data_IF_976965333820
#
_entry.id   IF_976965333820
#
_cell.length_a   1.000
_cell.length_b   1.000
_cell.length_c   1.000
_cell.angle_alpha   90.00
_cell.angle_beta   90.00
_cell.angle_gamma   90.00
#
_symmetry.space_group_name_H-M   'P 1'
#
loop_
_entity.id
_entity.type
_entity.pdbx_description
1 polymer ?
#
# COMPACT_ATOMS: atom_id res chain seq x y z
N UNK A 1 -13.05 -3.76 15.69
CA UNK A 1 -12.38 -4.63 15.17
C UNK A 1 -12.39 -5.90 14.70
N UNK A 2 -12.12 -6.03 13.17
CA UNK A 2 -12.70 -6.94 12.04
C UNK A 2 -14.22 -6.40 11.97
N UNK A 3 -14.81 -6.65 10.05
CA UNK A 3 -16.28 -6.47 10.05
C UNK A 3 -17.20 -7.51 11.19
N UNK A 4 -16.22 -8.37 11.67
CA UNK A 4 -17.24 -9.53 12.52
C UNK A 4 -17.14 -9.49 13.58
N UNK A 5 -16.36 -8.07 14.25
CA UNK A 5 -16.44 -8.04 15.62
C UNK A 5 -15.47 -8.83 16.85
N UNK A 6 -14.59 -9.57 15.47
CA UNK A 6 -13.90 -10.35 16.14
C UNK A 6 -12.44 -9.89 16.02
N UNK A 7 -11.79 -10.53 17.55
CA UNK A 7 -10.15 -10.13 17.39
C UNK A 7 -9.21 -10.67 16.75
N UNK A 8 -8.24 -10.77 15.86
CA UNK A 8 -7.11 -11.58 15.92
C UNK A 8 -6.13 -11.68 16.37
N UNK A 9 -5.31 -12.46 16.13
CA UNK A 9 -3.95 -12.99 16.89
C UNK A 9 -2.78 -12.00 16.86
N UNK A 10 -2.91 -11.49 15.14
CA UNK A 10 -2.30 -10.32 14.52
C UNK A 10 -2.88 -10.21 13.38
N UNK A 11 -2.58 -8.54 13.43
CA UNK A 11 -3.21 -7.76 12.68
C UNK A 11 -2.18 -6.91 11.49
N UNK A 12 -1.70 -7.53 10.75
CA UNK A 12 -0.98 -6.79 9.81
C UNK A 12 -1.72 -5.87 8.52
N UNK A 13 -1.42 -4.76 8.29
CA UNK A 13 -1.55 -3.53 6.99
C UNK A 13 -0.29 -3.17 6.52
N UNK A 14 -1.03 -2.45 5.35
CA UNK A 14 0.38 -2.08 4.04
C UNK A 14 0.89 -0.70 4.10
N UNK A 15 -0.01 0.00 5.33
CA UNK A 15 0.76 1.44 5.81
C UNK A 15 0.41 1.14 7.45
N UNK A 16 1.70 1.51 7.52
CA UNK A 16 1.47 1.46 9.58
C UNK A 16 1.27 2.49 10.19
N UNK A 17 0.90 3.87 9.22
CA UNK A 17 -0.28 4.66 10.07
C UNK A 17 -1.35 4.22 10.69
N UNK A 18 -1.76 3.53 9.97
CA UNK A 18 -3.08 2.87 10.18
C UNK A 18 -3.47 2.55 11.65
N UNK A 19 -1.95 1.57 12.13
CA UNK A 19 -2.25 0.90 13.46
C UNK A 19 -2.15 2.19 14.75
N UNK A 20 -1.13 3.82 14.41
CA UNK A 20 -1.49 4.79 15.68
C UNK A 20 -2.60 5.52 15.00
N UNK A 21 -3.10 5.48 14.01
CA UNK A 21 -4.07 6.69 13.69
C UNK A 21 -5.37 5.70 14.02
N UNK A 22 -5.73 4.91 13.90
CA UNK A 22 -7.04 4.17 13.80
C UNK A 22 -7.18 2.60 15.01
N UNK A 23 -6.44 1.88 15.74
CA UNK A 23 -6.13 1.34 16.28
C UNK A 23 -5.73 1.66 18.30
N UNK A 24 -4.57 2.64 17.93
CA UNK A 24 -3.95 2.96 19.22
C UNK A 24 -5.02 3.99 19.83
N UNK A 25 -5.49 4.53 21.07
CA UNK A 25 -4.98 3.49 21.97
C UNK A 25 -5.70 2.22 22.47
N UNK A 26 -6.99 1.99 21.34
CA UNK A 26 -7.82 0.91 22.14
C UNK A 26 -7.85 -0.12 21.45
N UNK A 27 -7.10 -0.38 20.24
CA UNK A 27 -7.17 -2.49 20.33
C UNK A 27 -5.59 -2.27 20.31
N UNK A 28 -4.73 -1.91 20.22
CA UNK A 28 -3.87 -1.67 20.12
C UNK A 28 -2.35 -0.53 20.62
N UNK A 29 -1.33 -0.74 21.35
CA UNK A 29 -0.57 -0.02 22.21
C UNK A 29 1.19 0.05 21.38
N UNK A 30 1.33 -0.87 20.65
CA UNK A 30 2.46 -0.98 19.70
C UNK A 30 2.45 -1.18 18.16
N UNK A 31 3.57 -1.01 17.84
CA UNK A 31 3.86 -1.90 16.43
C UNK A 31 5.28 -1.80 15.95
N UNK A 32 5.24 -3.24 15.11
CA UNK A 32 6.77 -3.10 14.59
C UNK A 32 6.26 -3.28 12.97
N UNK A 33 7.46 -2.57 12.01
CA UNK A 33 7.46 -2.34 11.00
C UNK A 33 8.22 -4.03 10.41
N UNK A 34 7.78 -4.65 9.31
CA UNK A 34 8.22 -5.89 8.76
C UNK A 34 8.92 -5.98 6.96
N UNK A 35 8.35 -5.02 6.66
CA UNK A 35 8.39 -4.92 4.49
C UNK A 35 8.31 -3.77 4.53
N UNK A 36 8.71 -3.73 2.88
CA UNK A 36 8.84 -1.69 2.09
C UNK A 36 7.96 -2.75 0.90
N UNK A 37 8.12 -1.80 0.13
CA UNK A 37 7.01 -2.17 -1.26
C UNK A 37 7.06 -0.80 -2.57
N UNK A 38 6.69 -0.90 -3.41
CA UNK A 38 6.39 0.18 -4.33
C UNK A 38 5.20 -0.13 -5.08
N UNK A 39 5.11 1.05 -5.52
CA UNK A 39 3.65 1.22 -6.11
C UNK A 39 3.94 0.96 -7.38
N UNK A 40 3.05 0.65 -8.43
CA UNK A 40 3.39 -0.02 -10.12
C UNK A 40 2.30 0.59 -10.62
N UNK A 41 2.28 0.60 -12.39
CA UNK A 41 1.22 0.26 -13.03
C UNK A 41 1.70 -0.84 -13.96
N UNK A 42 1.15 -1.77 -13.45
CA UNK A 42 0.54 -3.51 -13.78
C UNK A 42 -0.24 -3.77 -15.31
N UNK A 43 0.17 -4.25 -15.88
CA UNK A 43 -0.47 -5.05 -17.27
C UNK A 43 0.43 -6.17 -17.76
N UNK A 44 -0.55 -6.64 -18.94
CA UNK A 44 -0.16 -7.72 -19.94
C UNK A 44 0.68 -7.27 -20.84
N UNK A 45 1.26 -8.18 -21.73
CA UNK A 45 1.87 -8.67 -22.88
C UNK A 45 0.29 -7.63 -23.89
N UNK A 46 -0.43 -8.18 -23.85
CA UNK A 46 -1.81 -8.06 -24.52
C UNK A 46 -2.71 -6.98 -24.33
N UNK A 47 -2.11 -5.90 -23.15
CA UNK A 47 -2.91 -4.61 -23.09
C UNK A 47 -2.61 -3.43 -24.06
N UNK A 48 -3.87 -3.16 -24.63
CA UNK A 48 -3.67 -1.88 -25.17
C UNK A 48 -2.61 -0.79 -24.88
N UNK A 49 -1.80 -0.50 -25.86
CA UNK A 49 -0.43 0.55 -25.29
C UNK A 49 0.71 -0.29 -25.00
N UNK A 50 0.53 -1.79 -24.82
CA UNK A 50 1.62 -2.55 -23.82
C UNK A 50 2.87 -2.28 -24.71
N UNK A 51 3.01 -1.63 -25.56
CA UNK A 51 4.56 -2.00 -26.40
C UNK A 51 5.01 -0.92 -26.49
N UNK A 52 4.23 0.77 -26.35
CA UNK A 52 4.55 1.93 -26.46
C UNK A 52 4.99 2.55 -24.58
N UNK A 53 4.22 1.72 -23.90
CA UNK A 53 4.28 1.91 -22.35
C UNK A 53 5.66 2.10 -21.93
N UNK A 54 6.06 3.39 -21.07
CA UNK A 54 7.20 3.41 -20.29
C UNK A 54 7.56 3.92 -19.36
N UNK A 55 7.99 4.75 -18.68
CA UNK A 55 8.46 5.34 -17.38
C UNK A 55 8.01 7.26 -17.88
N UNK A 56 8.69 7.34 -19.17
CA UNK A 56 8.40 8.83 -19.76
C UNK A 56 7.05 8.90 -20.27
N UNK A 57 6.09 8.26 -20.35
CA UNK A 57 4.81 8.23 -21.17
C UNK A 57 3.47 7.14 -20.35
N UNK A 58 3.72 6.59 -19.70
CA UNK A 58 2.83 5.92 -19.16
C UNK A 58 1.64 6.60 -18.83
N UNK A 59 1.50 8.01 -18.23
CA UNK A 59 0.30 8.94 -17.80
C UNK A 59 -0.83 9.10 -19.14
N UNK A 60 0.45 9.27 -20.81
CA UNK A 60 -0.15 9.84 -21.95
C UNK A 60 -0.94 8.29 -22.50
N UNK A 61 -0.06 7.19 -22.19
CA UNK A 61 -1.14 6.20 -22.63
C UNK A 61 -2.70 5.94 -21.93
N UNK A 62 -2.38 6.33 -20.69
CA UNK A 62 -3.54 5.90 -19.43
C UNK A 62 -4.90 7.02 -19.76
N UNK A 63 -4.13 7.66 -20.74
CA UNK A 63 -5.26 8.48 -21.10
C UNK A 63 -5.87 8.81 -22.60
N UNK A 64 -5.33 7.64 -23.51
CA UNK A 64 -6.00 7.53 -24.88
C UNK A 64 -7.37 6.86 -24.34
N UNK A 65 -8.51 7.05 -25.22
CA UNK A 65 -9.31 6.80 -25.55
C UNK A 65 -9.34 5.28 -25.76
N UNK A 66 -10.36 4.36 -24.55
CA UNK A 66 -10.41 3.05 -24.94
C UNK A 66 -9.90 2.42 -23.58
N UNK A 67 -8.79 3.05 -22.98
CA UNK A 67 -7.85 2.18 -21.87
C UNK A 67 -8.62 2.43 -20.58
N UNK A 68 -8.60 1.43 -20.17
CA UNK A 68 -9.24 0.53 -19.12
C UNK A 68 -7.83 0.66 -18.11
N UNK A 69 -8.41 1.65 -17.16
CA UNK A 69 -7.19 1.56 -15.47
C UNK A 69 -8.21 1.19 -14.18
N UNK A 70 -7.86 -0.21 -13.73
CA UNK A 70 -8.42 -0.43 -12.45
C UNK A 70 -7.72 0.49 -11.02
N UNK A 71 -8.50 0.70 -10.51
CA UNK A 71 -7.32 0.96 -8.87
C UNK A 71 -8.37 0.48 -7.81
N UNK A 72 -8.17 0.92 -6.25
CA UNK A 72 -8.64 0.35 -5.59
C UNK A 72 -9.15 1.32 -4.74
N UNK A 73 -10.51 1.19 -3.82
CA UNK A 73 -11.18 1.83 -3.47
C UNK A 73 -10.03 3.22 -2.60
N UNK A 74 -9.78 4.16 -2.09
CA UNK A 74 -9.55 5.11 -1.25
C UNK A 74 -10.01 4.59 0.15
N UNK A 75 -11.07 4.61 0.52
CA UNK A 75 -11.60 4.28 1.37
C UNK A 75 -11.44 3.20 2.25
N UNK A 76 -11.39 2.13 1.71
CA UNK A 76 -11.07 0.66 2.05
C UNK A 76 -9.71 0.01 1.65
N UNK A 77 -8.39 1.16 1.15
CA UNK A 77 -7.41 0.46 0.65
C UNK A 77 -6.39 1.11 0.74
N UNK A 78 -5.31 1.41 1.36
CA UNK A 78 -3.87 1.53 1.32
C UNK A 78 -3.46 1.79 -0.22
N UNK A 79 -3.51 0.88 -1.23
CA UNK A 79 -3.02 1.28 -2.71
C UNK A 79 -4.29 2.34 -3.33
N UNK A 80 -5.28 2.26 -2.98
CA UNK A 80 -6.16 2.88 -3.70
C UNK A 80 -5.54 5.08 -3.16
N UNK A 81 -5.70 5.12 -2.14
CA UNK A 81 -5.29 6.64 -1.65
C UNK A 81 -3.70 6.70 -2.19
N UNK A 82 -2.62 5.50 -2.04
CA UNK A 82 -1.81 6.11 -2.69
C UNK A 82 -1.59 5.82 -4.15
N UNK A 83 -2.57 5.46 -4.74
CA UNK A 83 -2.94 5.68 -6.23
C UNK A 83 -3.05 7.42 -6.48
N UNK A 84 -3.76 8.04 -5.85
CA UNK A 84 -4.03 9.30 -5.69
C UNK A 84 -3.07 9.86 -5.31
N UNK A 85 -2.10 10.10 -4.30
CA UNK A 85 -1.10 10.49 -4.16
C UNK A 85 0.06 10.21 -4.85
N UNK A 86 0.40 9.18 -6.16
CA UNK A 86 1.32 8.80 -7.45
C UNK A 86 0.86 9.90 -7.80
N UNK A 87 -0.06 10.01 -8.19
CA UNK A 87 -1.08 11.07 -9.19
C UNK A 87 -0.61 12.74 -9.01
N UNK A 88 -0.65 12.36 -7.62
CA UNK A 88 -0.46 14.26 -7.33
C UNK A 88 1.08 14.36 -7.85
N UNK A 89 1.76 14.00 -7.31
CA UNK A 89 3.40 13.68 -6.87
C UNK A 89 3.62 13.60 -8.86
N UNK A 90 3.07 12.91 -9.58
CA UNK A 90 3.64 12.57 -10.78
C UNK A 90 3.11 14.06 -11.81
N UNK A 91 2.21 14.91 -11.42
CA UNK A 91 1.65 16.16 -11.95
C UNK A 91 3.21 17.29 -11.66
N UNK A 92 3.50 17.05 -10.55
CA UNK A 92 4.78 17.86 -10.30
C UNK A 92 5.80 17.34 -11.38
N UNK A 93 6.17 15.76 -10.78
CA UNK A 93 7.49 15.30 -11.12
C UNK A 93 7.61 15.63 -12.66
N UNK A 94 6.60 15.37 -13.55
CA UNK A 94 6.34 15.61 -15.21
C UNK A 94 6.15 16.89 -15.83
N UNK A 95 6.18 17.87 -14.72
CA UNK A 95 5.56 19.45 -15.34
C UNK A 95 4.02 19.07 -15.81
N UNK A 96 3.01 18.33 -15.27
CA UNK A 96 2.18 18.17 -16.96
C UNK A 96 1.17 18.45 -15.44
N UNK A 97 -0.07 20.50 -16.12
CA UNK A 97 -0.68 20.80 -15.40
C UNK A 97 -1.64 20.12 -15.24
N UNK A 98 -2.75 19.47 -14.37
CA UNK A 98 -4.26 18.81 -13.92
C UNK A 98 -3.90 17.18 -14.33
N UNK A 99 -2.28 17.00 -14.54
CA UNK A 99 -2.70 15.66 -14.39
C UNK A 99 -3.34 14.53 -13.79
N UNK A 100 -3.23 15.22 -12.37
CA UNK A 100 -3.59 14.24 -11.63
C UNK A 100 -5.11 14.04 -11.74
N UNK A 101 -6.13 15.35 -12.03
CA UNK A 101 -7.30 15.11 -12.38
C UNK A 101 -7.73 14.73 -13.45
N UNK A 102 -6.77 14.51 -14.41
CA UNK A 102 -6.65 13.69 -15.93
C UNK A 102 -7.37 12.63 -15.66
N UNK A 103 -5.74 12.21 -14.91
CA UNK A 103 -6.14 10.95 -14.59
C UNK A 103 -7.11 9.84 -13.69
N UNK A 104 -7.83 10.87 -12.50
CA UNK A 104 -8.69 10.76 -11.92
C UNK A 104 -9.99 10.64 -12.67
N UNK A 105 -9.98 11.37 -13.99
CA UNK A 105 -11.11 11.08 -14.65
C UNK A 105 -11.73 10.03 -15.66
N UNK A 106 -9.87 9.74 -15.73
CA UNK A 106 -9.78 8.37 -17.07
C UNK A 106 -9.72 6.93 -15.86
N UNK A 107 -10.53 6.98 -14.89
CA UNK A 107 -10.34 6.12 -13.99
C UNK A 107 -11.55 5.97 -13.29
N UNK A 108 -13.12 5.64 -13.82
CA UNK A 108 -14.24 5.58 -12.97
C UNK A 108 -14.44 4.22 -12.12
N UNK A 109 -15.57 4.83 -11.58
CA UNK A 109 -15.62 3.26 -10.11
C UNK A 109 -16.42 2.36 -11.03
N UNK A 110 -16.74 2.26 -11.83
CA UNK A 110 -16.86 0.66 -13.07
C UNK A 110 -15.58 0.05 -12.82
N UNK A 111 -14.91 0.56 -12.66
CA UNK A 111 -12.90 -0.49 -12.66
C UNK A 111 -12.66 -0.18 -11.91
N UNK A 112 -13.26 0.48 -10.62
CA UNK A 112 -12.46 0.53 -9.08
C UNK A 112 -12.99 -1.13 -8.13
N UNK A 113 -12.18 -1.49 -7.40
CA UNK A 113 -12.97 -2.40 -6.45
C UNK A 113 -12.32 -2.37 -4.94
N UNK A 114 -12.99 -2.62 -3.91
CA UNK A 114 -12.62 -2.40 -2.60
C UNK A 114 -11.16 -2.99 -2.30
N UNK A 115 -10.31 -3.56 -2.75
CA UNK A 115 -8.90 -4.29 -2.35
C UNK A 115 -8.42 -4.33 -4.19
N UNK A 116 -7.22 -3.96 -4.17
CA UNK A 116 -5.72 -3.92 -5.38
C UNK A 116 -5.93 -5.41 -5.64
N UNK A 117 -6.40 -6.32 -4.86
CA UNK A 117 -5.91 -7.53 -5.38
C UNK A 117 -7.10 -8.27 -6.07
N UNK A 118 -8.19 -7.58 -5.53
CA UNK A 118 -9.26 -7.90 -6.25
C UNK A 118 -9.48 -8.03 -7.86
N UNK A 119 -8.09 -6.75 -8.64
CA UNK A 119 -8.08 -6.19 -10.09
C UNK A 119 -6.85 -7.57 -10.51
N UNK A 120 -6.45 -8.22 -9.93
CA UNK A 120 -5.76 -8.69 -10.69
C UNK A 120 -6.30 -10.38 -11.80
N UNK A 121 -7.62 -10.67 -11.09
CA UNK A 121 -8.35 -11.19 -12.22
C UNK A 121 -8.86 -10.57 -13.43
N UNK A 122 -9.16 -9.43 -13.27
CA UNK A 122 -9.43 -8.47 -14.30
C UNK A 122 -8.75 -8.06 -15.57
N UNK A 123 -7.28 -7.95 -14.69
CA UNK A 123 -6.00 -7.66 -15.53
C UNK A 123 -5.86 -9.16 -15.91
N UNK A 124 -5.79 -9.89 -15.56
CA UNK A 124 -5.45 -11.50 -16.26
C UNK A 124 -6.14 -11.85 -17.49
N UNK A 125 -7.25 -12.03 -17.17
CA UNK A 125 -8.89 -11.90 -18.04
C UNK A 125 -9.09 -11.12 -19.35
N UNK A 126 -8.05 -9.45 -19.21
CA UNK A 126 -8.20 -8.76 -20.12
C UNK A 126 -9.68 -7.24 -20.07
N UNK A 127 -10.20 -7.62 -19.01
CA UNK A 127 -11.00 -7.13 -18.70
C UNK A 127 -10.80 -5.30 -17.96
N UNK A 128 -9.36 -5.57 -17.82
CA UNK A 128 -8.62 -4.58 -17.95
C UNK A 128 -6.94 -3.87 -18.64
N UNK A 129 -6.65 -3.08 -19.14
CA UNK A 129 -5.87 -2.77 -19.75
C UNK A 129 -4.42 -2.83 -18.52
N UNK A 130 -4.45 -1.89 -17.75
CA UNK A 130 -3.68 -1.65 -16.77
C UNK A 130 -4.30 -1.67 -15.18
N UNK A 131 -3.45 -2.00 -14.23
CA UNK A 131 -3.64 -1.73 -12.84
C UNK A 131 -2.89 -1.22 -11.97
N UNK A 132 -3.40 -0.18 -10.98
CA UNK A 132 -2.40 -0.11 -10.18
C UNK A 132 -2.49 -1.04 -8.71
N UNK A 133 -1.15 -0.98 -8.55
CA UNK A 133 -0.96 -2.00 -7.31
C UNK A 133 0.31 -2.31 -7.32
N UNK A 134 1.17 -2.94 -6.16
CA UNK A 134 2.06 -2.92 -5.70
C UNK A 134 3.07 -4.02 -6.99
N UNK A 135 4.37 -3.92 -6.50
CA UNK A 135 5.43 -4.75 -7.13
C UNK A 135 5.28 -6.11 -6.97
N UNK A 136 5.31 -6.24 -5.63
CA UNK A 136 5.39 -7.70 -4.80
C UNK A 136 3.85 -8.48 -5.70
N UNK A 137 2.58 -7.94 -6.07
CA UNK A 137 1.83 -8.22 -6.45
C UNK A 137 2.08 -8.44 -7.93
N UNK A 138 2.03 -7.26 -8.83
CA UNK A 138 2.85 -7.69 -9.92
C UNK A 138 3.76 -9.14 -10.37
N UNK A 139 4.51 -9.22 -9.41
CA UNK A 139 5.70 -9.89 -9.25
C UNK A 139 5.38 -11.42 -9.15
N UNK A 140 4.43 -11.63 -8.17
CA UNK A 140 3.66 -12.76 -8.04
C UNK A 140 2.77 -13.76 -8.87
N UNK A 141 2.04 -12.27 -9.62
CA UNK A 141 0.64 -12.60 -11.35
C UNK A 141 1.97 -12.60 -12.38
N UNK A 142 2.67 -12.55 -12.30
CA UNK A 142 3.66 -12.49 -13.59
C UNK A 142 3.73 -11.59 -14.52
N UNK A 143 2.70 -10.50 -14.01
CA UNK A 143 2.76 -9.15 -15.06
C UNK A 143 3.67 -8.23 -15.40
N UNK A 144 3.78 -7.53 -16.56
CA UNK A 144 4.70 -6.93 -16.68
C UNK A 144 4.44 -5.50 -15.72
N UNK A 145 5.24 -4.34 -15.71
CA UNK A 145 4.89 -3.32 -14.95
C UNK A 145 5.99 -1.78 -15.37
N UNK A 146 5.39 -0.91 -15.12
CA UNK A 146 6.08 0.30 -15.45
C UNK A 146 6.61 0.62 -14.27
N UNK A 147 7.98 0.48 -14.45
CA UNK A 147 9.12 0.77 -13.02
C UNK A 147 8.97 2.67 -12.70
N UNK A 148 7.77 2.87 -11.95
CA UNK A 148 7.47 4.51 -11.49
C UNK A 148 8.92 5.02 -10.88
N UNK A 149 9.29 6.46 -11.32
CA UNK A 149 10.59 6.83 -10.37
C UNK A 149 10.50 6.83 -8.80
N UNK A 150 11.62 6.67 -8.54
CA UNK A 150 11.49 6.60 -6.63
C UNK A 150 10.52 7.83 -5.92
N UNK A 151 10.98 9.38 -6.65
CA UNK A 151 10.30 10.68 -6.48
C UNK A 151 8.95 10.38 -6.47
N UNK A 152 7.70 9.29 -7.09
CA UNK A 152 6.59 9.32 -7.24
C UNK A 152 6.12 7.81 -6.52
N UNK A 153 7.13 6.85 -6.75
CA UNK A 153 6.78 5.66 -6.30
C UNK A 153 6.22 5.00 -4.68
N UNK A 154 6.72 6.02 -4.10
CA UNK A 154 6.43 5.79 -2.72
C UNK A 154 7.69 4.72 -2.17
N UNK A 155 8.60 4.64 -2.70
CA UNK A 155 9.55 3.65 -2.09
C UNK A 155 10.46 3.58 -1.44
N UNK A 156 11.20 4.76 -2.20
CA UNK A 156 12.27 5.27 -1.43
C UNK A 156 11.98 5.94 0.02
N UNK A 157 12.58 5.94 1.35
CA UNK A 157 12.55 6.50 2.43
C UNK A 157 13.07 8.27 2.29
N UNK A 158 14.36 8.30 1.68
CA UNK A 158 15.04 9.78 0.77
C UNK A 158 13.73 10.69 0.81
N UNK A 159 12.81 10.05 -0.07
CA UNK A 159 11.94 11.34 -0.89
C UNK A 159 10.56 11.21 -0.24
N UNK A 160 10.80 11.16 1.88
CA UNK A 160 9.66 11.24 2.37
C UNK A 160 9.06 12.83 2.29
N UNK A 161 9.80 13.67 2.24
CA UNK A 161 9.75 14.87 2.62
C UNK A 161 8.93 15.41 0.81
N UNK A 162 9.20 14.63 0.11
CA UNK A 162 8.56 14.93 -0.92
C UNK A 162 7.12 14.50 -1.51
N UNK A 163 6.98 12.92 -0.95
CA UNK A 163 5.82 12.19 -1.11
C UNK A 163 5.17 12.85 -0.06
N UNK A 164 5.19 13.58 1.41
CA UNK A 164 4.14 14.13 2.08
C UNK A 164 3.66 15.41 1.67
N UNK A 165 4.06 15.80 0.49
CA UNK A 165 3.18 16.86 -0.06
C UNK A 165 1.93 16.45 -0.73
N UNK A 166 1.50 15.27 -1.13
CA UNK A 166 0.72 14.57 -1.60
C UNK A 166 -0.20 14.57 -0.71
N UNK A 167 -1.23 14.63 -0.60
CA UNK A 167 -2.31 14.34 0.46
C UNK A 167 -4.07 14.13 -0.10
N UNK A 168 -4.37 12.73 0.83
CA UNK A 168 -6.17 12.50 0.27
C UNK A 168 -6.90 12.73 1.97
N UNK A 169 -7.76 13.23 1.80
CA UNK A 169 -8.56 13.10 2.79
C UNK A 169 -9.37 12.35 2.51
N UNK A 170 -9.83 11.07 3.15
CA UNK A 170 -10.70 9.95 3.22
C UNK A 170 -12.32 10.86 4.27
N UNK A 171 -13.48 10.67 3.60
CA UNK A 171 -14.91 10.94 4.55
C UNK A 171 -14.48 9.94 5.52
N UNK A 172 -14.97 10.38 6.53
CA UNK A 172 -15.22 9.48 7.57
C UNK A 172 -16.63 8.49 7.66
N UNK A 173 -17.38 8.02 8.66
CA UNK A 173 -19.17 7.84 8.15
C UNK A 173 -19.70 8.70 7.98
N UNK A 174 -19.72 9.88 8.76
CA UNK A 174 -20.36 11.07 8.05
C UNK A 174 -19.69 11.96 7.04
N UNK A 175 -19.90 12.59 6.51
CA UNK A 175 -19.69 13.73 5.54
C UNK A 175 -19.31 15.00 5.89
N UNK A 176 -19.88 15.17 7.33
CA UNK A 176 -20.09 16.23 7.85
C UNK A 176 -18.59 16.76 8.57
N UNK A 177 -17.09 16.47 7.81
CA UNK A 177 -15.99 17.11 8.28
C UNK A 177 -15.12 16.35 9.47
N UNK A 178 -15.76 16.31 10.88
CA UNK A 178 -15.25 16.39 12.19
C UNK A 178 -14.26 14.65 11.99
N UNK A 179 -15.12 13.73 11.21
CA UNK A 179 -14.16 12.31 11.16
C UNK A 179 -13.45 11.61 10.12
N UNK A 180 -13.73 13.14 9.23
CA UNK A 180 -12.82 12.99 7.96
C UNK A 180 -10.80 12.52 8.58
N UNK A 181 -10.11 11.31 7.72
CA UNK A 181 -8.74 10.89 8.12
C UNK A 181 -8.08 11.98 7.10
N UNK A 182 -6.85 12.33 7.34
CA UNK A 182 -5.98 12.61 6.32
C UNK A 182 -5.12 11.93 6.56
N UNK A 183 -4.64 10.96 5.42
CA UNK A 183 -2.91 10.57 5.06
C UNK A 183 -2.67 11.62 3.92
N UNK A 184 -1.20 11.31 4.34
CA UNK A 184 -0.27 12.16 3.65
C UNK A 184 0.70 11.42 2.88
N UNK A 185 1.42 11.67 1.67
CA UNK A 185 2.25 10.51 1.13
C UNK A 185 3.65 10.20 2.11
N UNK A 186 3.80 8.65 2.32
CA UNK A 186 4.99 8.09 3.12
C UNK A 186 5.45 6.92 2.40
N UNK A 187 6.58 7.04 2.68
CA UNK A 187 7.58 5.48 2.11
C UNK A 187 6.10 4.23 2.24
N UNK A 188 6.27 3.49 1.52
CA UNK A 188 5.14 2.66 1.88
C UNK A 188 5.82 1.21 2.79
N UNK A 189 5.54 1.16 4.03
CA UNK A 189 6.26 0.74 5.19
C UNK A 189 4.88 -0.27 5.70
N UNK A 190 4.94 -1.77 5.53
CA UNK A 190 4.04 -2.97 5.96
C UNK A 190 4.44 -2.69 7.48
N UNK A 191 3.39 -2.54 8.86
CA UNK A 191 3.76 -3.28 9.71
C UNK A 191 2.11 -4.10 10.50
N UNK A 192 2.96 -4.55 11.29
CA UNK A 192 2.36 -5.42 12.42
C UNK A 192 1.61 -5.28 13.54
N UNK A 193 0.79 -5.38 14.26
CA UNK A 193 0.98 -5.78 16.01
C UNK A 193 0.04 -6.48 16.15
N UNK A 194 0.03 -7.47 17.89
CA UNK A 194 -0.76 -7.90 18.50
C UNK A 194 -1.59 -7.66 18.85
N UNK A 195 -3.16 -7.66 18.54
CA UNK A 195 -3.80 -6.49 19.34
C UNK A 195 -4.35 -7.11 20.86
N UNK A 196 -4.80 -6.13 20.99
CA UNK A 196 -5.14 -6.47 22.42
C UNK A 196 -6.51 -7.28 22.66
N UNK A 197 -5.94 -8.36 23.60
CA UNK A 197 -7.43 -9.32 23.65
C UNK A 197 -7.11 -10.09 22.38
N UNK A 198 -5.93 -10.11 21.81
CA UNK A 198 -5.46 -11.39 20.71
C UNK A 198 -5.55 -12.91 21.67
N UNK A 199 -6.62 -13.71 21.12
CA UNK A 199 -7.41 -14.73 21.69
C UNK A 199 -5.96 -15.63 21.48
N UNK A 200 -5.06 -15.75 21.13
CA UNK A 200 -3.72 -16.86 21.13
C UNK A 200 -2.38 -16.18 21.11
N UNK A 201 -2.18 -15.54 22.00
CA UNK A 201 -0.49 -13.94 22.58
C UNK A 201 0.62 -15.21 21.98
N UNK A 202 0.72 -16.29 22.49
CA UNK A 202 1.59 -17.43 22.37
C UNK A 202 2.04 -17.51 20.85
N UNK A 203 0.72 -18.12 20.36
CA UNK A 203 0.47 -18.14 18.71
C UNK A 203 1.32 -16.96 17.78
N UNK A 204 0.92 -16.09 18.12
CA UNK A 204 1.04 -14.93 17.56
C UNK A 204 2.63 -14.37 17.96
N UNK A 205 3.30 -14.28 19.00
CA UNK A 205 4.61 -14.40 18.92
C UNK A 205 5.20 -15.03 18.60
N UNK A 206 5.25 -16.38 18.44
CA UNK A 206 5.96 -17.80 17.63
C UNK A 206 5.61 -17.27 15.96
N UNK A 207 4.46 -16.81 15.33
CA UNK A 207 4.60 -16.11 14.34
C UNK A 207 5.70 -15.25 14.01
N UNK A 208 5.74 -14.17 14.60
CA UNK A 208 6.61 -13.05 14.56
C UNK A 208 8.42 -13.29 14.29
N UNK A 209 8.80 -14.57 15.45
CA UNK A 209 9.76 -14.89 15.63
C UNK A 209 9.54 -15.66 14.17
N UNK A 210 9.09 -16.33 13.64
CA UNK A 210 9.07 -17.00 12.31
C UNK A 210 9.10 -15.63 10.88
N UNK A 211 7.90 -14.51 11.16
CA UNK A 211 8.74 -14.00 10.52
C UNK A 211 9.66 -13.33 10.61
N UNK A 212 10.69 -12.45 11.26
CA UNK A 212 11.98 -12.48 11.34
C UNK A 212 12.91 -13.37 11.01
N UNK A 213 12.66 -15.01 10.98
CA UNK A 213 13.84 -15.46 10.21
C UNK A 213 14.15 -15.51 9.53
N UNK A 214 15.66 -15.75 8.98
CA UNK A 214 15.80 -16.19 8.03
C UNK A 214 14.83 -16.91 6.89
N UNK A 215 13.80 -17.80 7.15
CA UNK A 215 13.08 -18.26 5.89
C UNK A 215 11.59 -17.32 6.30
N UNK A 216 11.22 -16.59 7.20
CA UNK A 216 10.28 -15.67 7.12
C UNK A 216 10.91 -14.43 6.01
N UNK A 217 11.78 -14.19 6.15
CA UNK A 217 12.90 -12.60 5.10
C UNK A 217 12.78 -12.89 4.16
N UNK A 218 13.01 -14.74 3.80
CA UNK A 218 13.30 -15.49 2.40
C UNK A 218 12.00 -15.16 1.56
N UNK A 219 10.53 -16.08 2.46
CA UNK A 219 9.49 -15.94 1.76
C UNK A 219 9.05 -14.39 1.60
N UNK A 220 9.27 -13.35 1.82
CA UNK A 220 8.93 -12.26 1.81
C UNK A 220 9.74 -11.60 0.95
N UNK A 221 11.08 -11.66 0.77
CA UNK A 221 12.10 -11.47 -0.82
C UNK A 221 11.57 -12.56 -1.83
N UNK A 222 11.21 -13.46 -1.78
CA UNK A 222 10.63 -14.46 -2.88
C UNK A 222 9.44 -13.59 -3.23
N UNK A 223 8.46 -13.47 -2.88
CA UNK A 223 7.05 -12.30 -2.79
C UNK A 223 7.67 -11.32 -3.65
N UNK A 224 8.93 -10.10 -3.38
CA UNK A 224 8.94 -9.73 -4.23
C UNK A 224 9.15 -8.29 -3.24
N UNK A 225 8.55 -8.35 -1.65
CA UNK A 225 8.68 -7.18 -1.14
C UNK A 225 10.11 -7.05 -0.05
N UNK A 226 10.63 -5.98 0.15
CA UNK A 226 11.56 -5.48 0.79
C UNK A 226 11.61 -5.81 2.12
N UNK A 227 12.37 -7.16 2.96
CA UNK A 227 12.34 -7.44 4.27
C UNK A 227 13.13 -5.85 5.18
N UNK A 228 11.96 -5.57 6.16
CA UNK A 228 12.74 -4.21 6.76
C UNK A 228 13.36 -4.98 8.45
N UNK A 229 14.83 -4.98 7.76
CA UNK A 229 15.85 -5.40 8.97
C UNK A 229 17.02 -4.28 9.05
N UNK A 230 17.27 -3.69 10.61
CA UNK A 230 16.58 -4.48 11.30
C UNK A 230 14.96 -3.71 11.65
N UNK A 231 14.00 -4.35 12.12
CA UNK A 231 12.59 -3.79 12.01
C UNK A 231 12.53 -2.63 13.10
N UNK A 232 11.92 -1.08 12.87
CA UNK A 232 11.47 -0.22 13.53
C UNK A 232 10.31 -0.52 14.69
N UNK A 233 10.34 -0.05 15.61
CA UNK A 233 9.15 -0.36 17.11
C UNK A 233 8.76 1.22 16.49
N UNK A 234 7.41 0.88 16.85
CA UNK A 234 6.45 2.36 17.43
C UNK A 234 5.26 2.16 18.14
N UNK A 235 4.78 3.76 18.57
CA UNK A 235 3.80 3.66 19.44
C UNK A 235 3.92 3.83 21.09
N UNK A 236 3.29 3.74 21.95
CA UNK A 236 3.68 4.53 23.40
C UNK A 236 3.81 3.10 24.39
N UNK A 237 2.92 1.87 23.79
CA UNK A 237 3.22 0.82 24.40
C UNK A 237 4.94 0.02 24.19
N UNK A 238 5.20 -1.19 24.77
CA UNK A 238 5.95 -2.07 24.35
C UNK A 238 5.72 -3.78 23.81
N UNK A 239 6.26 -4.25 22.82
CA UNK A 239 5.85 -5.53 22.47
C UNK A 239 6.00 -6.63 23.44
N UNK A 240 5.48 -7.69 23.83
CA UNK A 240 5.63 -8.89 24.98
C UNK A 240 7.09 -9.21 25.19
N UNK A 241 7.34 -9.03 25.83
CA UNK A 241 9.08 -9.44 26.72
C UNK A 241 9.61 -10.55 25.62
N UNK A 242 9.12 -11.30 25.29
CA UNK A 242 9.46 -12.16 24.49
C UNK A 242 10.03 -12.33 23.04
N UNK A 243 9.69 -10.87 22.48
CA UNK A 243 9.55 -10.20 21.18
C UNK A 243 10.57 -8.92 21.19
N UNK A 244 11.03 -8.74 21.96
CA UNK A 244 12.02 -7.31 22.66
C UNK A 244 13.34 -7.30 22.05
N UNK A 245 13.36 -8.13 22.38
CA UNK A 245 14.89 -8.75 21.57
C UNK A 245 14.92 -8.36 20.27
N UNK A 246 13.88 -8.55 19.51
CA UNK A 246 13.80 -8.94 17.91
C UNK A 246 13.83 -6.74 17.20
N UNK A 247 13.32 -6.19 17.89
CA UNK A 247 13.01 -5.16 17.57
C UNK A 247 14.74 -3.75 17.62
N UNK A 248 14.60 -2.72 17.31
CA UNK A 248 15.18 -1.47 17.15
C UNK A 248 14.67 -0.59 17.76
N UNK A 249 15.33 0.37 18.99
CA UNK A 249 14.16 1.25 19.37
C UNK A 249 14.39 2.57 18.32
N UNK A 250 13.70 3.25 18.34
CA UNK A 250 13.67 4.33 17.44
C UNK A 250 14.32 5.36 18.12
#
# INVERSE_FOLDING_TARGET
>A
MTELGKTPDILAVADYAIIPKLLIPTHADWYATFATNSLVLAFRNESAGALDINTQNWYRVLLRSGIRTGRSDPALDPAGYRTLMVWQLAERYYQQPALARLLQSASPPRYMRPKESDLTALLQLGELDYVWTYASIARTSGFRWVDLPPEINLSDPAQAASYAEARVVLPGANRAAKDSVEFRGEPIVYAFTIPRGAPHPEVAEAFVRFLFSQDGQRILADAGLQPAVPPTLGGPGQPPLSLQGLFSHE
#
